data_IF_950787443307
#
_entry.id   IF_950787443307
#
_cell.length_a   1.000
_cell.length_b   1.000
_cell.length_c   1.000
_cell.angle_alpha   90.00
_cell.angle_beta   90.00
_cell.angle_gamma   90.00
#
_symmetry.space_group_name_H-M   'P 1'
#
loop_
_entity.id
_entity.type
_entity.pdbx_description
1 polymer ?
#
# COMPACT_ATOMS: atom_id res chain seq x y z
N UNK A 1 4.87 -16.74 -16.19
CA UNK A 1 3.68 -15.57 -15.49
C UNK A 1 4.52 -15.61 -14.15
N UNK A 2 5.61 -15.02 -14.36
CA UNK A 2 6.19 -14.51 -13.07
C UNK A 2 5.27 -13.54 -12.03
N UNK A 3 4.59 -12.80 -12.72
CA UNK A 3 3.45 -11.41 -11.82
C UNK A 3 2.33 -11.67 -10.50
N UNK A 4 1.94 -13.31 -10.48
CA UNK A 4 0.84 -13.44 -10.07
C UNK A 4 0.82 -13.50 -8.70
N UNK A 5 1.92 -13.80 -7.73
CA UNK A 5 2.33 -13.54 -6.46
C UNK A 5 3.26 -12.44 -6.05
N UNK A 6 2.76 -11.88 -4.91
CA UNK A 6 4.06 -10.88 -3.68
C UNK A 6 5.22 -12.07 -3.26
N UNK A 7 5.94 -11.58 -3.49
CA UNK A 7 7.15 -12.43 -2.64
C UNK A 7 6.95 -12.29 -1.43
N UNK A 8 6.90 -12.98 -0.35
CA UNK A 8 7.38 -12.87 1.28
C UNK A 8 8.28 -11.78 1.75
N UNK A 9 9.57 -11.73 1.08
CA UNK A 9 9.89 -10.73 1.05
C UNK A 9 9.37 -9.34 0.81
N UNK A 10 8.91 -8.76 -0.06
CA UNK A 10 8.20 -7.97 -0.64
C UNK A 10 7.03 -7.40 0.39
N UNK A 11 6.21 -9.23 0.95
CA UNK A 11 5.34 -8.66 2.17
C UNK A 11 5.94 -8.04 3.35
N UNK A 12 6.52 -8.47 3.72
CA UNK A 12 7.24 -8.24 4.79
C UNK A 12 8.19 -6.58 4.82
N UNK A 13 8.39 -6.24 3.46
CA UNK A 13 8.48 -4.43 3.77
C UNK A 13 7.14 -3.89 3.47
N UNK A 14 5.92 -3.92 2.73
CA UNK A 14 4.73 -3.28 2.70
C UNK A 14 4.57 -3.38 4.23
N UNK A 15 3.92 -4.32 5.09
CA UNK A 15 3.90 -4.35 6.23
C UNK A 15 5.15 -3.38 7.50
N UNK A 16 6.28 -3.37 6.98
CA UNK A 16 7.21 -2.81 7.61
C UNK A 16 6.96 -0.90 7.49
N UNK A 17 6.44 -0.88 6.04
CA UNK A 17 6.27 0.91 5.64
C UNK A 17 4.78 0.71 6.41
N UNK A 18 4.31 0.19 6.23
CA UNK A 18 2.55 0.24 7.28
C UNK A 18 2.88 0.64 9.01
N UNK A 19 3.32 -0.16 9.40
CA UNK A 19 4.01 0.14 10.84
C UNK A 19 4.63 1.48 10.46
N UNK A 20 5.22 1.91 9.85
CA UNK A 20 6.02 3.08 9.75
C UNK A 20 5.16 4.14 9.97
N UNK A 21 4.12 4.39 8.93
CA UNK A 21 3.17 4.92 8.62
C UNK A 21 2.08 4.97 9.87
N UNK A 22 1.71 3.98 10.37
CA UNK A 22 0.85 3.79 11.78
C UNK A 22 1.67 4.74 12.92
N UNK A 23 2.51 4.70 12.61
CA UNK A 23 3.65 5.38 13.90
C UNK A 23 4.00 6.51 13.55
N UNK A 24 3.76 7.54 12.18
CA UNK A 24 3.74 8.86 11.94
C UNK A 24 2.83 9.63 11.89
N UNK A 25 1.60 8.50 11.73
CA UNK A 25 0.20 9.30 12.07
C UNK A 25 -0.26 9.30 13.46
N UNK A 26 -0.03 8.29 14.30
CA UNK A 26 -0.37 8.35 15.40
C UNK A 26 -1.88 7.22 15.68
N UNK A 27 -2.40 6.34 14.23
CA UNK A 27 -3.46 5.60 13.97
C UNK A 27 -2.97 4.01 13.65
N UNK A 28 -4.40 3.29 13.76
CA UNK A 28 -4.25 2.30 12.99
C UNK A 28 -4.92 1.40 12.08
N UNK A 29 -3.94 0.85 10.67
CA UNK A 29 -4.39 0.01 9.86
C UNK A 29 -5.75 -0.67 10.17
N UNK A 30 -7.18 -0.55 10.01
CA UNK A 30 -7.92 -1.53 9.76
C UNK A 30 -8.65 -1.48 11.37
N UNK A 31 -8.02 -0.51 12.16
CA UNK A 31 -8.82 0.15 13.78
C UNK A 31 -10.31 0.40 13.48
N UNK A 32 -11.42 0.11 14.49
CA UNK A 32 -12.64 0.51 14.33
C UNK A 32 -12.83 2.01 15.10
N UNK A 33 -11.90 2.45 15.78
CA UNK A 33 -12.22 3.79 16.48
C UNK A 33 -11.28 4.72 15.73
N UNK A 34 -10.39 4.87 15.58
CA UNK A 34 -9.26 5.90 14.73
C UNK A 34 -8.46 5.04 13.80
N UNK A 35 -9.40 5.07 12.72
CA UNK A 35 -8.37 3.99 11.28
C UNK A 35 -7.05 5.13 10.61
N UNK A 36 -6.31 4.64 10.52
CA UNK A 36 -5.05 5.11 9.17
C UNK A 36 -6.14 4.92 8.24
N UNK A 37 -6.58 5.52 7.13
CA UNK A 37 -6.71 5.04 5.84
C UNK A 37 -5.83 5.80 4.88
N UNK A 38 -5.34 4.42 3.59
CA UNK A 38 -4.50 4.41 2.77
C UNK A 38 -4.89 4.44 1.23
N UNK A 39 -4.83 5.11 -0.04
CA UNK A 39 -4.53 5.40 -1.58
C UNK A 39 -3.75 4.59 -1.83
N UNK A 40 -4.49 3.54 -2.72
CA UNK A 40 -2.94 2.99 -3.40
C UNK A 40 -3.44 3.36 -4.98
N UNK A 41 -2.36 3.70 -5.36
CA UNK A 41 -2.02 4.51 -7.08
C UNK A 41 -0.87 3.24 -7.35
N UNK A 42 -1.34 3.29 -8.80
CA UNK A 42 -0.25 2.41 -9.78
C UNK A 42 0.32 3.53 -10.06
N UNK A 43 1.84 3.46 -10.61
CA UNK A 43 2.67 4.66 -10.82
C UNK A 43 4.10 3.62 -11.78
N UNK A 44 4.05 4.22 -12.68
CA UNK A 44 5.57 3.90 -13.94
C UNK A 44 6.16 4.77 -13.92
N UNK A 45 7.84 4.69 -14.62
CA UNK A 45 8.35 6.05 -14.47
C UNK A 45 7.71 6.68 -15.79
N UNK A 46 7.11 6.16 -16.63
CA UNK A 46 6.18 6.85 -17.91
C UNK A 46 4.79 6.71 -17.79
N UNK A 47 4.04 7.67 -17.85
CA UNK A 47 2.53 7.72 -17.75
C UNK A 47 1.96 6.81 -18.92
N UNK A 48 1.36 5.43 -18.31
CA UNK A 48 0.66 4.40 -19.17
C UNK A 48 -0.74 4.49 -18.86
N UNK A 49 -1.33 5.42 -19.97
CA UNK A 49 -2.87 5.38 -20.48
C UNK A 49 -3.37 3.84 -19.83
N UNK A 50 -4.56 3.36 -19.23
CA UNK A 50 -5.08 2.17 -18.85
C UNK A 50 -3.85 0.91 -18.09
N UNK A 51 -3.17 2.48 -17.10
CA UNK A 51 -2.57 1.35 -15.64
C UNK A 51 -4.06 1.69 -14.47
N UNK A 52 -4.07 0.44 -13.51
CA UNK A 52 -5.27 0.80 -12.11
C UNK A 52 -5.35 1.61 -11.85
N UNK A 53 -6.44 1.88 -11.55
CA UNK A 53 -7.62 3.10 -11.41
C UNK A 53 -6.82 3.29 -9.57
N UNK A 54 -6.82 5.27 -9.37
CA UNK A 54 -6.65 5.25 -7.80
C UNK A 54 -7.80 4.21 -7.08
N UNK A 55 -7.12 3.58 -5.83
CA UNK A 55 -8.04 3.14 -4.66
C UNK A 55 -8.35 4.26 -3.80
N UNK A 56 -9.15 5.08 -3.15
CA UNK A 56 -9.58 5.96 -2.36
C UNK A 56 -10.25 5.44 -0.59
#
# INVERSE_FOLDING_TARGET
RAGQRISNEIQRQIFQAMRWLEKQNGRMFGDTDDPLLVSVRSGARVSMPGMMDTIL
#
